data_IF_916895759300
#
_entry.id   IF_916895759300
#
_cell.length_a   1.000
_cell.length_b   1.000
_cell.length_c   1.000
_cell.angle_alpha   90.00
_cell.angle_beta   90.00
_cell.angle_gamma   90.00
#
_symmetry.space_group_name_H-M   'P 1'
#
loop_
_entity.id
_entity.type
_entity.pdbx_description
1 polymer ?
#
# COMPACT_ATOMS: atom_id res chain seq x y z
N UNK A 1 -38.66 43.57 31.33
CA UNK A 1 -40.21 43.84 31.55
C UNK A 1 -40.87 44.12 30.36
N UNK A 2 -41.76 42.80 29.07
CA UNK A 2 -42.45 42.62 28.57
C UNK A 2 -42.64 43.13 27.31
N UNK A 3 -42.77 42.57 25.87
CA UNK A 3 -43.29 40.83 25.89
C UNK A 3 -42.58 40.34 24.21
N UNK A 4 -43.11 38.89 24.53
CA UNK A 4 -43.25 38.58 22.96
C UNK A 4 -43.66 38.93 22.01
N UNK A 5 -43.62 38.77 21.13
CA UNK A 5 -44.65 38.04 20.51
C UNK A 5 -44.63 37.66 19.11
N UNK A 6 -43.72 37.03 18.11
CA UNK A 6 -44.63 36.43 17.00
C UNK A 6 -44.64 35.08 16.28
N UNK A 7 -45.95 34.14 16.48
CA UNK A 7 -46.31 32.94 16.03
C UNK A 7 -46.35 33.23 14.63
N UNK A 8 -46.12 31.85 13.28
CA UNK A 8 -46.43 30.66 13.42
C UNK A 8 -45.90 30.48 12.10
N UNK A 9 -46.53 29.17 11.58
CA UNK A 9 -46.08 27.80 10.85
C UNK A 9 -44.91 27.75 10.66
N UNK A 10 -44.37 26.05 11.09
CA UNK A 10 -45.67 25.08 10.79
C UNK A 10 -45.32 24.09 9.46
N UNK A 11 -44.44 23.31 9.53
CA UNK A 11 -44.47 22.26 8.54
C UNK A 11 -43.14 21.12 9.22
N UNK A 12 -43.87 19.93 9.13
CA UNK A 12 -43.56 18.50 10.27
C UNK A 12 -42.58 18.41 8.72
N UNK A 13 -41.50 18.21 8.74
CA UNK A 13 -40.80 16.68 7.92
C UNK A 13 -40.78 15.68 9.28
N UNK A 14 -41.66 14.80 8.38
CA UNK A 14 -41.56 13.25 8.34
C UNK A 14 -39.98 12.90 7.65
N UNK A 15 -39.19 12.53 9.20
CA UNK A 15 -37.79 12.00 8.70
C UNK A 15 -37.87 10.79 8.06
N UNK A 16 -37.83 10.89 6.61
CA UNK A 16 -37.76 9.68 5.85
C UNK A 16 -36.55 8.92 6.20
N UNK A 17 -36.35 7.39 6.84
CA UNK A 17 -35.14 6.48 6.70
C UNK A 17 -34.34 6.60 5.79
N UNK A 18 -33.17 6.81 6.11
CA UNK A 18 -31.71 6.67 5.31
C UNK A 18 -32.01 5.26 5.09
N UNK A 19 -32.74 5.02 3.88
CA UNK A 19 -32.41 3.30 3.63
C UNK A 19 -31.06 3.39 2.67
N UNK A 20 -30.07 2.70 3.22
CA UNK A 20 -28.66 2.37 2.83
C UNK A 20 -27.32 2.49 3.55
N UNK A 21 -27.74 1.43 5.54
CA UNK A 21 -26.35 1.82 6.17
C UNK A 21 -26.40 0.29 6.57
N UNK A 22 -27.21 -0.45 6.40
CA UNK A 22 -27.20 -1.63 7.04
C UNK A 22 -26.83 -2.53 6.38
N UNK A 23 -25.76 -2.98 5.76
CA UNK A 23 -25.14 -4.77 5.54
C UNK A 23 -23.66 -4.92 5.85
N UNK A 24 -22.85 -4.64 6.73
CA UNK A 24 -21.99 -5.63 7.53
C UNK A 24 -21.58 -5.66 9.17
N UNK A 25 -22.78 -6.00 9.78
CA UNK A 25 -22.77 -7.10 10.35
C UNK A 25 -23.24 -8.44 10.12
N UNK A 26 -21.97 -8.97 9.91
CA UNK A 26 -22.08 -10.33 9.28
C UNK A 26 -20.81 -10.91 9.64
N UNK A 27 -21.00 -12.25 10.53
CA UNK A 27 -20.22 -13.47 10.87
C UNK A 27 -19.25 -14.27 9.80
N UNK A 28 -18.27 -13.18 9.48
CA UNK A 28 -16.74 -13.84 8.80
C UNK A 28 -16.04 -12.61 7.97
N UNK A 29 -15.02 -12.35 8.81
CA UNK A 29 -14.00 -11.98 7.66
C UNK A 29 -14.18 -12.35 6.26
N UNK A 30 -13.81 -12.04 5.37
CA UNK A 30 -13.26 -12.48 3.76
C UNK A 30 -12.19 -13.58 4.19
N UNK A 31 -12.33 -14.74 4.08
CA UNK A 31 -10.92 -15.28 3.60
C UNK A 31 -9.63 -14.66 2.97
N UNK A 32 -8.36 -14.50 3.16
CA UNK A 32 -7.67 -14.41 2.41
C UNK A 32 -6.33 -15.00 3.00
N UNK A 33 -5.98 -15.01 1.38
CA UNK A 33 -4.89 -16.14 1.57
C UNK A 33 -3.78 -16.05 0.16
N UNK A 34 -2.57 -15.47 0.69
CA UNK A 34 -1.68 -16.09 -1.02
C UNK A 34 -1.63 -17.50 -1.18
N UNK A 35 -2.05 -17.54 -1.99
CA UNK A 35 -1.67 -19.21 -2.89
C UNK A 35 -0.49 -19.00 -3.36
N UNK A 36 0.20 -20.28 -3.35
CA UNK A 36 1.36 -20.39 -3.83
C UNK A 36 1.40 -20.78 -4.89
N UNK A 37 2.97 -19.53 -5.78
CA UNK A 37 2.94 -19.06 -7.16
C UNK A 37 1.81 -17.56 -7.25
N UNK A 38 0.97 -17.39 -6.87
CA UNK A 38 0.25 -16.53 -6.82
C UNK A 38 0.55 -14.86 -6.84
N UNK A 39 0.54 -14.00 -8.01
CA UNK A 39 0.95 -12.73 -7.68
C UNK A 39 0.30 -11.37 -6.99
N UNK A 40 -1.15 -12.34 -6.54
CA UNK A 40 -2.14 -11.29 -5.86
C UNK A 40 -2.59 -11.98 -4.69
N UNK A 41 -3.45 -11.48 -3.55
CA UNK A 41 -3.91 -12.16 -2.23
C UNK A 41 -5.26 -12.72 -2.96
N UNK A 42 -5.92 -13.94 -2.74
CA UNK A 42 -6.91 -14.74 -3.13
C UNK A 42 -7.97 -13.94 -1.91
N UNK A 43 -8.99 -12.87 -2.44
CA UNK A 43 -9.96 -12.56 -0.93
C UNK A 43 -11.50 -13.05 -1.40
N UNK A 44 -11.66 -14.03 -0.62
CA UNK A 44 -13.01 -14.71 -0.81
C UNK A 44 -12.71 -15.87 -2.18
N UNK A 45 -11.58 -16.45 -2.56
CA UNK A 45 -11.59 -16.75 -3.45
C UNK A 45 -11.58 -16.32 -5.17
N UNK A 46 -11.02 -15.05 -4.74
CA UNK A 46 -11.10 -14.19 -6.18
C UNK A 46 -9.46 -13.08 -5.63
N UNK A 47 -8.79 -13.79 -7.17
CA UNK A 47 -7.04 -12.71 -6.99
C UNK A 47 -7.63 -11.54 -7.14
N UNK A 48 -6.98 -10.11 -6.30
CA UNK A 48 -7.78 -9.17 -6.10
C UNK A 48 -6.18 -7.84 -5.39
N UNK A 49 -6.10 -6.93 -6.60
CA UNK A 49 -5.55 -5.84 -6.51
C UNK A 49 -6.01 -5.13 -4.80
N UNK A 50 -5.17 -5.27 -3.90
CA UNK A 50 -5.76 -4.37 -2.52
C UNK A 50 -5.25 -2.92 -2.66
N UNK A 51 -6.12 -1.85 -2.85
CA UNK A 51 -5.65 -0.46 -2.23
C UNK A 51 -5.75 -0.84 -0.49
N UNK A 52 -4.32 -0.07 0.01
CA UNK A 52 -3.99 0.06 1.33
C UNK A 52 -3.50 1.74 1.89
N UNK A 53 -3.39 1.32 3.37
CA UNK A 53 -3.45 2.67 4.26
C UNK A 53 -2.35 2.10 4.93
N UNK A 54 -0.83 3.10 5.30
CA UNK A 54 0.22 3.01 6.61
C UNK A 54 -0.45 4.05 7.87
N UNK A 55 -1.56 3.50 8.38
CA UNK A 55 -1.61 4.57 9.77
C UNK A 55 -1.22 4.38 10.72
N UNK A 56 -1.32 5.49 11.39
CA UNK A 56 0.19 5.88 13.13
C UNK A 56 -1.03 6.51 13.70
N UNK A 57 -1.08 5.96 15.21
CA UNK A 57 -1.52 6.42 16.45
C UNK A 57 -1.16 6.01 17.41
N UNK A 58 -0.98 6.84 18.40
CA UNK A 58 -0.81 6.50 19.94
C UNK A 58 -1.47 5.50 21.22
N UNK A 59 -2.48 5.12 20.59
CA UNK A 59 -3.53 4.15 21.05
C UNK A 59 -4.89 3.75 19.97
N UNK A 60 -5.48 2.79 20.33
CA UNK A 60 -6.78 2.23 19.61
C UNK A 60 -7.55 3.26 18.92
N UNK A 61 -7.77 3.98 19.98
CA UNK A 61 -8.87 5.48 19.49
C UNK A 61 -8.30 6.18 18.57
N UNK A 62 -6.95 6.42 18.55
CA UNK A 62 -6.44 7.69 16.89
C UNK A 62 -6.42 6.70 16.01
N UNK A 63 -6.71 5.43 15.82
CA UNK A 63 -6.48 4.70 14.37
C UNK A 63 -8.36 4.69 13.95
N UNK A 64 -8.60 4.67 14.64
CA UNK A 64 -10.60 4.75 14.64
C UNK A 64 -10.55 5.93 13.27
N UNK A 65 -10.50 7.21 13.28
CA UNK A 65 -11.00 8.01 12.16
C UNK A 65 -9.83 7.07 10.74
N UNK A 66 -8.89 6.99 10.78
CA UNK A 66 -8.12 6.39 9.68
C UNK A 66 -8.33 5.38 9.24
N UNK A 67 -9.11 4.54 9.70
CA UNK A 67 -9.57 3.04 9.27
C UNK A 67 -10.94 3.43 8.82
N UNK A 68 -12.01 4.55 9.94
CA UNK A 68 -13.21 4.77 8.57
C UNK A 68 -13.02 5.53 7.03
N UNK A 69 -11.64 6.44 7.14
CA UNK A 69 -11.39 6.85 5.66
C UNK A 69 -10.68 5.73 4.92
N UNK A 70 -10.39 4.69 6.04
CA UNK A 70 -10.14 3.70 4.78
C UNK A 70 -11.38 3.14 4.06
N UNK A 71 -12.13 2.02 5.21
CA UNK A 71 -13.50 1.43 4.82
C UNK A 71 -13.87 2.48 3.77
N UNK A 72 -14.18 3.86 3.68
CA UNK A 72 -15.16 4.86 3.01
C UNK A 72 -14.41 5.11 1.32
N UNK A 73 -13.28 4.57 1.53
CA UNK A 73 -12.39 5.09 0.27
C UNK A 73 -12.44 3.49 -0.49
N UNK A 74 -12.72 2.77 0.01
CA UNK A 74 -12.68 1.31 -1.07
C UNK A 74 -10.92 0.64 -0.37
N UNK A 75 -10.05 1.41 0.35
CA UNK A 75 -9.13 0.50 0.80
C UNK A 75 -9.76 -0.94 1.80
N UNK A 76 -8.84 -1.81 1.45
CA UNK A 76 -8.73 -3.14 2.32
C UNK A 76 -7.70 -3.84 3.25
N UNK A 77 -6.14 -2.87 3.09
CA UNK A 77 -5.04 -3.43 3.17
C UNK A 77 -4.59 -2.01 4.32
N UNK A 78 -3.80 -2.52 5.45
CA UNK A 78 -3.91 -1.42 6.46
C UNK A 78 -2.26 -1.90 6.82
N UNK A 79 -0.97 -1.17 6.45
CA UNK A 79 0.19 -1.49 6.82
C UNK A 79 0.59 -0.88 8.23
N UNK A 80 0.87 -1.55 9.45
CA UNK A 80 1.14 -0.93 10.52
C UNK A 80 2.24 -1.16 11.18
N UNK A 81 3.09 -0.43 11.50
CA UNK A 81 4.54 0.22 12.36
C UNK A 81 3.74 -0.55 13.80
N UNK A 82 4.15 -1.76 14.67
CA UNK A 82 3.66 -1.68 15.77
C UNK A 82 4.80 -1.25 16.82
N UNK A 83 5.99 -0.83 15.89
CA UNK A 83 7.10 -0.47 16.79
C UNK A 83 6.74 1.06 17.13
N UNK A 84 6.13 1.61 16.39
CA UNK A 84 5.78 3.11 16.47
C UNK A 84 4.70 3.39 17.32
N UNK A 85 4.48 4.70 17.84
CA UNK A 85 3.12 5.14 18.46
C UNK A 85 2.49 4.85 19.64
N UNK A 86 2.24 3.22 19.77
CA UNK A 86 2.21 2.93 20.78
C UNK A 86 3.54 1.83 21.45
N UNK A 87 3.98 2.56 22.30
CA UNK A 87 5.85 2.03 22.69
C UNK A 87 5.43 0.89 23.80
N UNK A 88 6.19 -0.46 24.24
CA UNK A 88 5.90 -1.59 24.54
C UNK A 88 7.01 -0.92 25.53
N UNK A 89 6.98 -1.52 26.94
CA UNK A 89 7.98 -1.02 28.22
C UNK A 89 8.63 -1.79 28.65
N UNK A 90 7.97 -3.58 28.44
CA UNK A 90 9.37 -4.11 28.11
C UNK A 90 10.52 -4.05 27.81
N UNK A 91 11.69 -4.78 29.07
CA UNK A 91 12.87 -5.31 28.43
C UNK A 91 12.98 -6.36 27.17
N UNK A 92 14.36 -5.67 27.08
CA UNK A 92 15.11 -6.23 25.60
C UNK A 92 14.80 -7.89 25.53
N UNK A 93 13.87 -8.83 24.67
CA UNK A 93 13.45 -9.98 24.78
C UNK A 93 12.12 -10.21 25.51
N UNK A 94 11.50 -9.77 26.01
CA UNK A 94 10.45 -9.80 26.69
C UNK A 94 9.14 -8.81 25.88
N UNK A 95 8.35 -9.62 26.02
CA UNK A 95 6.57 -9.17 25.28
C UNK A 95 6.15 -8.91 26.40
N UNK A 96 5.37 -7.14 26.16
CA UNK A 96 5.03 -6.61 27.13
C UNK A 96 3.21 -6.98 26.83
N UNK A 97 2.36 -7.78 27.71
CA UNK A 97 1.28 -7.92 27.76
C UNK A 97 -0.17 -6.74 27.64
N UNK A 98 0.66 -5.72 28.17
CA UNK A 98 -0.51 -4.30 27.83
C UNK A 98 -0.14 -3.98 26.54
N UNK A 99 1.02 -3.78 25.99
CA UNK A 99 1.27 -3.49 24.79
C UNK A 99 0.53 -4.73 23.76
N UNK A 100 0.85 -5.84 23.89
CA UNK A 100 -0.02 -7.00 22.81
C UNK A 100 -1.72 -6.68 23.21
N UNK A 101 -1.52 -6.40 24.36
CA UNK A 101 -3.51 -6.25 24.04
C UNK A 101 -4.08 -4.86 23.66
N UNK A 102 -2.92 -4.35 23.63
CA UNK A 102 -3.57 -2.91 23.09
C UNK A 102 -3.14 -2.57 21.29
N UNK A 103 -2.03 -3.65 20.98
CA UNK A 103 -2.25 -3.48 19.26
C UNK A 103 -3.37 -4.71 19.14
N UNK A 104 -3.99 -6.16 19.67
CA UNK A 104 -4.80 -6.83 19.81
C UNK A 104 -6.25 -5.80 19.58
N UNK A 105 -6.34 -4.94 20.35
CA UNK A 105 -7.68 -3.66 19.95
C UNK A 105 -7.51 -3.65 18.91
N UNK A 106 -6.10 -2.72 18.77
CA UNK A 106 -6.71 -2.52 16.99
C UNK A 106 -7.21 -3.05 15.74
N UNK A 107 -6.08 -4.40 16.42
CA UNK A 107 -6.47 -5.04 15.20
C UNK A 107 -8.25 -5.87 14.80
N UNK A 108 -8.68 -6.47 16.30
CA UNK A 108 -10.32 -6.16 16.44
C UNK A 108 -10.57 -5.03 15.77
N UNK A 109 -10.25 -3.96 15.78
CA UNK A 109 -10.90 -2.51 15.25
C UNK A 109 -11.01 -2.90 13.56
N UNK A 110 -10.05 -2.95 13.85
CA UNK A 110 -9.49 -3.09 12.22
C UNK A 110 -10.76 -3.90 11.17
N UNK A 111 -10.88 -5.02 11.91
CA UNK A 111 -11.08 -6.32 11.79
C UNK A 111 -12.92 -6.17 11.15
N UNK A 112 -13.53 -5.63 12.76
CA UNK A 112 -14.86 -5.18 12.82
C UNK A 112 -15.61 -4.62 11.34
N UNK A 113 -14.06 -3.57 10.73
CA UNK A 113 -14.41 -2.84 9.33
C UNK A 113 -14.20 -3.70 7.83
N UNK A 114 -13.89 -5.01 8.06
CA UNK A 114 -13.71 -5.91 7.03
C UNK A 114 -12.18 -5.30 6.41
N UNK A 115 -10.88 -4.85 7.37
CA UNK A 115 -9.74 -4.68 7.14
C UNK A 115 -8.88 -5.59 7.85
N UNK A 116 -7.77 -5.90 6.32
CA UNK A 116 -6.70 -6.78 6.64
C UNK A 116 -5.78 -5.82 7.13
N UNK A 117 -4.76 -6.35 8.07
CA UNK A 117 -3.44 -5.95 8.78
C UNK A 117 -2.48 -6.44 8.42
N UNK A 118 -1.19 -5.80 7.92
CA UNK A 118 -0.06 -6.26 7.39
C UNK A 118 0.87 -5.75 9.15
N UNK A 119 1.02 -6.14 9.78
CA UNK A 119 1.89 -5.39 10.67
C UNK A 119 3.52 -6.09 10.73
N UNK A 120 3.97 -4.87 11.01
CA UNK A 120 5.66 -4.44 10.38
C UNK A 120 6.33 -4.62 12.10
N UNK A 121 6.83 -5.18 12.00
CA UNK A 121 7.47 -5.85 13.53
C UNK A 121 9.16 -5.09 13.66
N UNK A 122 9.62 -4.71 13.02
CA UNK A 122 10.86 -3.73 13.29
C UNK A 122 10.53 -2.43 12.57
N UNK A 123 11.50 -1.42 12.49
CA UNK A 123 11.71 0.03 11.63
C UNK A 123 13.23 0.03 12.04
N UNK A 124 13.89 0.82 10.48
CA UNK A 124 14.89 1.05 10.33
C UNK A 124 15.50 2.38 11.56
N UNK A 125 14.26 2.84 11.78
CA UNK A 125 14.31 4.51 12.88
C UNK A 125 14.48 3.95 14.39
N UNK A 126 14.24 2.69 14.69
CA UNK A 126 14.83 1.93 15.91
C UNK A 126 16.42 1.43 15.99
N UNK A 127 16.83 0.95 14.92
CA UNK A 127 17.74 0.40 14.43
C UNK A 127 19.19 1.30 14.04
N UNK A 128 19.43 2.82 13.63
CA UNK A 128 19.46 3.71 13.39
C UNK A 128 20.27 4.76 14.27
N UNK A 129 21.59 5.08 14.48
CA UNK A 129 22.67 5.82 15.64
C UNK A 129 22.57 6.89 15.38
N UNK A 130 21.54 7.28 13.68
CA UNK A 130 22.08 8.75 13.19
C UNK A 130 23.57 8.81 12.78
N UNK A 131 24.74 8.19 12.44
CA UNK A 131 25.89 8.44 12.50
C UNK A 131 26.32 8.15 10.87
N UNK A 132 25.24 7.99 10.04
CA UNK A 132 25.10 8.76 8.33
C UNK A 132 23.86 9.71 8.48
N UNK A 133 23.72 10.80 9.11
CA UNK A 133 23.38 11.70 9.18
C UNK A 133 21.75 11.81 8.67
N UNK A 134 20.80 10.64 8.87
CA UNK A 134 19.19 10.23 8.65
C UNK A 134 18.96 10.98 10.09
N UNK A 135 18.04 11.81 9.50
CA UNK A 135 16.66 12.19 10.59
C UNK A 135 16.20 11.38 10.96
N UNK A 136 15.17 11.19 12.58
CA UNK A 136 14.50 10.29 13.21
C UNK A 136 15.12 9.04 13.68
N UNK A 137 16.45 9.03 13.50
CA UNK A 137 17.29 8.11 14.41
C UNK A 137 16.50 7.92 15.44
N UNK A 138 16.39 6.75 16.20
CA UNK A 138 15.70 6.51 17.45
C UNK A 138 16.25 5.29 17.93
N UNK A 139 17.88 4.93 18.22
CA UNK A 139 18.65 4.40 18.51
C UNK A 139 18.39 4.53 20.24
N UNK A 140 18.79 5.64 20.40
CA UNK A 140 18.81 5.95 21.88
C UNK A 140 17.55 5.75 22.72
N UNK A 141 16.43 5.58 22.36
CA UNK A 141 15.37 5.06 22.54
C UNK A 141 15.44 3.74 22.49
N UNK A 142 16.16 2.68 22.12
CA UNK A 142 15.79 1.17 21.62
C UNK A 142 16.11 0.58 23.05
N UNK A 143 14.92 -0.08 23.41
CA UNK A 143 15.47 -1.11 24.20
C UNK A 143 15.95 -2.26 24.45
N UNK A 144 16.72 -2.46 23.24
CA UNK A 144 18.16 -3.16 22.88
C UNK A 144 19.14 -2.61 22.94
N UNK A 145 19.43 -1.56 22.97
CA UNK A 145 20.51 -0.43 23.00
C UNK A 145 21.20 -0.57 25.12
N UNK A 146 22.83 -1.31 24.97
CA UNK A 146 23.15 -1.34 25.66
C UNK A 146 23.16 -0.23 27.28
N UNK A 147 23.39 0.91 26.21
CA UNK A 147 23.26 2.18 26.87
C UNK A 147 21.73 2.52 27.91
N UNK A 148 20.84 1.20 27.74
CA UNK A 148 19.90 1.19 28.72
C UNK A 148 19.28 -0.06 29.03
N UNK A 149 20.42 -0.90 29.49
CA UNK A 149 20.56 -2.09 29.53
C UNK A 149 20.17 -3.29 29.08
N UNK A 150 20.03 -2.76 27.37
CA UNK A 150 19.86 -3.81 26.60
C UNK A 150 21.39 -4.71 26.25
N UNK A 151 20.93 -5.84 24.73
CA UNK A 151 22.47 -6.54 25.03
C UNK A 151 23.34 -6.02 23.85
N UNK A 152 22.86 -4.68 23.27
CA UNK A 152 23.23 -4.45 21.92
C UNK A 152 24.27 -3.02 21.76
N UNK A 153 25.67 -3.35 22.14
CA UNK A 153 26.58 -2.13 21.65
C UNK A 153 26.36 -1.12 20.24
N UNK A 154 25.91 -1.90 19.49
CA UNK A 154 26.05 -1.40 18.07
C UNK A 154 24.72 -1.86 17.42
N UNK A 155 23.75 -0.97 16.61
CA UNK A 155 22.67 -1.24 15.88
C UNK A 155 22.56 -2.39 15.09
N UNK A 156 23.93 -2.33 14.60
CA UNK A 156 24.32 -3.89 13.70
C UNK A 156 24.30 -5.30 14.44
N UNK A 157 24.43 -5.50 15.63
CA UNK A 157 23.86 -6.15 16.22
C UNK A 157 23.12 -7.31 16.47
N UNK A 158 21.95 -6.53 15.63
CA UNK A 158 20.66 -7.16 15.75
C UNK A 158 20.88 -8.11 14.52
N UNK A 159 21.82 -8.02 13.54
CA UNK A 159 22.03 -8.62 12.48
C UNK A 159 23.15 -9.96 11.88
N UNK A 160 23.72 -9.74 13.58
CA UNK A 160 24.94 -11.02 13.74
C UNK A 160 24.47 -11.67 14.50
N UNK A 161 24.91 -12.99 14.69
CA UNK A 161 25.09 -14.09 15.67
C UNK A 161 25.15 -13.61 16.90
N UNK A 162 24.24 -12.94 17.81
CA UNK A 162 24.42 -12.19 19.01
C UNK A 162 23.32 -12.10 19.93
N UNK A 163 23.46 -11.97 21.44
CA UNK A 163 22.81 -12.02 22.48
C UNK A 163 22.11 -10.82 21.50
N UNK A 164 21.70 -9.93 21.35
CA UNK A 164 20.69 -9.28 21.01
C UNK A 164 20.11 -9.91 19.69
N UNK A 165 20.19 -10.50 18.82
CA UNK A 165 19.46 -10.83 17.85
C UNK A 165 18.52 -12.43 18.49
N UNK A 166 19.39 -12.86 19.68
CA UNK A 166 18.37 -13.57 19.85
C UNK A 166 17.44 -13.38 21.03
N UNK A 167 17.58 -12.36 21.98
CA UNK A 167 16.31 -11.69 22.50
C UNK A 167 15.88 -11.08 21.52
N UNK A 168 15.93 -10.52 20.72
CA UNK A 168 14.73 -10.48 19.33
C UNK A 168 14.00 -11.04 18.53
N UNK A 169 14.53 -12.41 18.38
CA UNK A 169 14.42 -13.69 17.89
C UNK A 169 13.04 -14.51 19.00
N UNK A 170 13.27 -13.99 20.42
CA UNK A 170 12.42 -14.85 21.39
C UNK A 170 11.62 -13.73 21.57
N UNK A 171 11.74 -12.77 21.18
CA UNK A 171 10.28 -11.35 21.33
C UNK A 171 9.44 -11.76 20.43
N UNK A 172 10.56 -12.33 19.01
CA UNK A 172 9.17 -12.08 18.12
C UNK A 172 8.41 -13.35 17.81
N UNK A 173 8.72 -14.54 18.74
CA UNK A 173 8.32 -15.95 18.83
C UNK A 173 6.78 -15.80 19.95
N UNK A 174 6.99 -14.72 21.02
CA UNK A 174 6.76 -14.54 21.69
C UNK A 174 4.69 -13.61 20.57
N UNK A 175 5.52 -12.30 20.01
CA UNK A 175 4.49 -11.92 19.05
C UNK A 175 3.49 -12.46 18.11
N UNK A 176 4.35 -13.23 17.58
CA UNK A 176 3.77 -14.06 16.56
C UNK A 176 2.54 -15.06 17.22
N UNK A 177 3.26 -15.73 18.04
CA UNK A 177 2.44 -16.40 19.28
C UNK A 177 1.22 -15.70 19.84
N UNK A 178 0.92 -14.88 20.58
CA UNK A 178 -0.15 -14.15 20.61
C UNK A 178 -0.87 -13.34 19.80
N UNK A 179 -0.44 -13.25 18.63
CA UNK A 179 -1.53 -12.37 17.51
C UNK A 179 -2.04 -13.47 16.09
N UNK A 180 -1.05 -14.28 16.20
CA UNK A 180 -1.39 -15.49 15.06
C UNK A 180 -2.88 -16.02 15.04
N UNK A 181 -3.78 -15.70 16.14
CA UNK A 181 -5.12 -15.70 16.16
C UNK A 181 -5.85 -14.99 15.37
N UNK A 182 -5.86 -13.71 15.33
CA UNK A 182 -6.36 -12.45 14.46
C UNK A 182 -6.17 -13.03 12.97
N UNK A 183 -7.58 -13.06 12.39
CA UNK A 183 -7.45 -13.94 11.28
C UNK A 183 -7.74 -12.60 9.98
N UNK A 184 -7.24 -11.53 10.43
CA UNK A 184 -7.43 -10.50 9.82
C UNK A 184 -6.27 -9.94 8.94
N UNK A 185 -5.25 -10.64 10.04
CA UNK A 185 -3.48 -10.48 10.02
C UNK A 185 -3.30 -11.29 8.20
N UNK A 186 -2.38 -10.82 7.58
CA UNK A 186 -2.54 -11.13 5.85
C UNK A 186 -1.69 -11.48 6.18
N UNK A 187 0.19 -11.08 6.66
CA UNK A 187 1.01 -11.49 6.33
C UNK A 187 1.83 -11.14 7.62
N UNK A 188 2.96 -11.58 7.76
CA UNK A 188 3.94 -10.57 8.84
C UNK A 188 5.03 -9.81 8.11
N UNK A 189 5.30 -8.51 8.62
CA UNK A 189 6.42 -7.89 7.79
C UNK A 189 8.07 -7.90 9.25
N UNK A 190 8.86 -8.68 8.90
CA UNK A 190 9.82 -8.33 9.79
C UNK A 190 10.79 -7.50 9.98
N UNK A 191 11.01 -6.76 8.95
CA UNK A 191 11.66 -5.41 9.27
C UNK A 191 11.49 -4.64 7.72
N UNK A 192 11.16 -2.78 8.44
CA UNK A 192 10.73 -2.34 6.92
C UNK A 192 12.38 -1.35 7.30
N UNK A 193 12.29 -1.45 5.78
CA UNK A 193 13.72 -1.01 5.66
C UNK A 193 15.28 -0.62 5.76
N UNK A 194 15.54 -2.09 5.70
CA UNK A 194 16.20 -3.25 6.22
C UNK A 194 17.80 -2.23 6.13
N UNK A 195 17.81 -1.85 5.02
CA UNK A 195 19.04 -1.40 4.35
C UNK A 195 19.13 0.87 5.06
N UNK A 196 18.65 0.85 5.84
CA UNK A 196 18.59 1.95 6.32
C UNK A 196 19.26 1.55 8.13
N UNK A 197 19.52 0.77 8.43
CA UNK A 197 19.73 0.28 9.78
C UNK A 197 21.13 0.63 9.32
N UNK A 198 21.97 1.33 10.52
CA UNK A 198 23.17 1.46 10.82
C UNK A 198 24.39 -0.02 11.14
N UNK A 199 24.86 0.10 10.32
CA UNK A 199 25.80 -0.95 9.62
C UNK A 199 25.33 -2.71 9.19
N UNK A 200 24.00 -2.23 8.59
CA UNK A 200 23.25 -3.43 8.21
C UNK A 200 23.89 -3.79 6.31
N UNK A 201 24.79 -4.85 6.38
CA UNK A 201 25.10 -5.19 4.99
C UNK A 201 23.84 -6.35 4.67
N UNK A 202 23.51 -6.79 3.14
CA UNK A 202 22.80 -7.29 2.79
C UNK A 202 23.15 -8.95 2.78
N UNK A 203 24.06 -9.50 3.41
CA UNK A 203 24.60 -10.73 3.92
C UNK A 203 23.68 -10.77 5.18
N UNK A 204 24.22 -10.03 5.98
CA UNK A 204 24.17 -10.31 7.65
C UNK A 204 22.05 -9.81 7.64
N UNK A 205 21.70 -8.80 6.64
CA UNK A 205 20.60 -9.34 6.89
C UNK A 205 19.94 -10.02 6.35
N UNK A 206 20.28 -11.18 5.14
CA UNK A 206 19.62 -11.68 4.65
C UNK A 206 19.66 -12.91 5.58
N UNK A 207 20.59 -13.26 6.53
CA UNK A 207 20.78 -14.18 7.78
C UNK A 207 20.23 -13.91 8.45
N UNK A 208 19.49 -12.85 9.12
CA UNK A 208 18.73 -12.21 10.22
C UNK A 208 17.26 -12.70 9.86
N UNK A 209 17.12 -12.23 8.54
CA UNK A 209 15.91 -12.30 7.98
C UNK A 209 15.18 -13.82 8.20
N UNK A 210 16.24 -14.87 7.76
CA UNK A 210 16.09 -16.31 7.32
C UNK A 210 15.58 -16.67 8.75
N UNK A 211 16.48 -16.55 10.34
CA UNK A 211 15.61 -16.85 11.29
C UNK A 211 15.03 -16.23 11.47
N UNK A 212 14.23 -15.36 11.42
CA UNK A 212 13.67 -14.88 11.48
C UNK A 212 11.87 -15.11 11.42
N UNK A 213 11.72 -15.44 9.62
CA UNK A 213 10.92 -16.53 8.89
C UNK A 213 11.00 -17.69 9.80
N UNK A 214 11.92 -18.62 10.03
CA UNK A 214 11.68 -19.69 10.39
C UNK A 214 11.18 -19.66 11.72
N UNK A 215 11.59 -18.87 12.62
CA UNK A 215 10.66 -18.45 13.97
C UNK A 215 9.11 -17.76 13.95
N UNK A 216 9.04 -17.42 12.85
CA UNK A 216 7.22 -17.11 12.45
C UNK A 216 6.54 -18.30 11.97
N UNK A 217 7.29 -19.38 11.14
CA UNK A 217 7.11 -20.20 10.52
C UNK A 217 6.61 -21.60 12.24
N UNK A 218 7.18 -21.09 12.98
CA UNK A 218 7.55 -22.43 13.80
C UNK A 218 5.63 -21.65 14.48
N UNK A 219 5.42 -20.40 15.10
CA UNK A 219 4.31 -20.03 16.37
C UNK A 219 2.86 -20.08 15.27
N UNK A 220 3.25 -19.16 13.32
CA UNK A 220 2.05 -18.88 12.82
C UNK A 220 1.60 -20.41 12.14
N UNK A 221 0.50 -21.09 13.05
CA UNK A 221 0.31 -22.18 12.18
C UNK A 221 -0.60 -22.56 10.89
N UNK A 222 -1.36 -20.75 10.43
CA UNK A 222 -1.42 -20.27 9.67
C UNK A 222 -1.03 -20.23 8.07
N UNK A 223 0.36 -20.10 8.16
CA UNK A 223 1.30 -20.19 7.68
C UNK A 223 1.53 -19.08 6.55
N UNK A 224 1.01 -17.86 7.18
CA UNK A 224 1.26 -16.44 6.21
C UNK A 224 2.49 -16.25 5.80
N UNK A 225 2.02 -15.42 4.70
CA UNK A 225 3.34 -14.63 4.01
C UNK A 225 4.30 -14.32 5.13
N UNK A 226 5.44 -13.83 4.49
CA UNK A 226 6.22 -13.27 5.23
C UNK A 226 7.27 -12.10 4.22
N UNK A 227 7.53 -10.93 4.52
CA UNK A 227 8.04 -9.95 4.10
C UNK A 227 8.41 -9.16 4.96
N UNK A 228 10.15 -8.30 4.02
CA UNK A 228 10.72 -7.29 4.77
C UNK A 228 10.99 -6.50 3.22
N UNK A 229 11.42 -5.27 4.18
CA UNK A 229 11.32 -4.12 2.92
C UNK A 229 12.67 -3.49 2.58
N UNK A 230 13.26 -2.50 1.74
CA UNK A 230 14.06 -1.91 1.13
C UNK A 230 13.69 -0.46 1.03
N UNK A 231 14.26 0.28 1.44
CA UNK A 231 14.17 1.99 1.18
C UNK A 231 14.08 2.30 -0.45
N UNK A 232 12.99 3.25 -0.97
CA UNK A 232 13.31 3.91 -1.79
C UNK A 232 13.26 2.93 -3.38
N UNK A 233 14.27 2.92 -4.16
CA UNK A 233 14.46 2.15 -5.13
C UNK A 233 15.73 1.19 -4.79
N UNK A 234 16.03 0.95 -3.87
CA UNK A 234 17.37 0.42 -3.39
C UNK A 234 16.63 -1.20 -3.83
N UNK A 235 17.56 -2.07 -3.95
CA UNK A 235 17.39 -3.89 -3.61
C UNK A 235 18.38 -4.36 -3.00
N UNK A 236 18.13 -5.53 -2.40
CA UNK A 236 18.72 -6.42 -1.88
C UNK A 236 18.46 -7.48 -2.69
N UNK A 237 19.18 -8.00 -3.79
CA UNK A 237 18.66 -9.06 -4.77
C UNK A 237 18.95 -10.65 -4.27
N UNK A 238 19.78 -11.03 -2.72
CA UNK A 238 19.88 -11.88 -1.82
C UNK A 238 18.44 -12.16 -1.30
N UNK A 239 18.30 -10.99 -0.59
CA UNK A 239 17.13 -10.64 0.23
C UNK A 239 16.15 -11.10 -0.41
N UNK A 240 15.75 -10.43 -1.96
CA UNK A 240 14.43 -10.81 -2.73
C UNK A 240 14.54 -12.57 -3.07
N UNK A 241 15.63 -12.73 -3.12
CA UNK A 241 15.62 -14.47 -3.58
C UNK A 241 15.43 -15.55 -2.48
N UNK A 242 15.40 -14.55 -1.48
CA UNK A 242 15.15 -15.47 -0.15
C UNK A 242 14.14 -16.48 -0.01
N UNK A 243 14.57 -17.75 -0.05
CA UNK A 243 12.66 -18.47 -0.27
C UNK A 243 12.57 -18.44 1.00
N UNK A 244 12.65 -17.87 2.26
CA UNK A 244 12.44 -17.14 3.45
C UNK A 244 11.01 -16.05 3.40
N UNK A 245 11.17 -15.30 1.75
CA UNK A 245 11.00 -14.61 1.39
C UNK A 245 9.61 -14.04 0.34
N UNK A 246 8.24 -14.32 0.78
CA UNK A 246 7.17 -14.62 -0.30
C UNK A 246 6.74 -13.58 -0.65
N UNK A 247 6.86 -12.04 -0.38
CA UNK A 247 6.93 -10.94 -1.07
C UNK A 247 7.67 -9.99 -0.95
N UNK A 248 8.05 -9.72 -2.62
CA UNK A 248 8.91 -8.52 -2.60
C UNK A 248 8.12 -6.98 -2.17
N UNK A 249 8.92 -6.26 -1.10
CA UNK A 249 8.25 -5.20 -0.78
C UNK A 249 9.04 -3.60 -1.05
N UNK A 250 8.60 -2.64 -1.96
CA UNK A 250 9.36 -1.54 -2.14
C UNK A 250 8.51 -0.32 -1.91
N UNK A 251 9.16 0.69 -1.34
CA UNK A 251 8.99 2.06 -1.13
C UNK A 251 8.99 3.12 -1.93
N UNK A 252 8.24 3.06 -3.11
CA UNK A 252 8.81 4.27 -4.07
C UNK A 252 8.65 5.19 -3.50
N UNK A 253 9.25 6.39 -3.38
CA UNK A 253 9.40 8.00 -3.02
C UNK A 253 10.46 8.61 -4.11
N UNK A 254 9.04 9.71 -4.99
CA UNK A 254 9.87 10.60 -6.16
C UNK A 254 10.07 11.84 -6.04
N UNK A 255 11.02 12.03 -4.74
CA UNK A 255 12.03 13.02 -4.33
C UNK A 255 12.22 13.55 -5.22
N UNK A 256 12.37 15.04 -5.39
CA UNK A 256 13.15 15.89 -6.82
C UNK A 256 14.27 16.28 -5.82
N UNK A 257 15.38 17.24 -6.64
CA UNK A 257 15.36 16.90 -8.24
C UNK A 257 15.98 14.94 -8.49
N UNK A 258 16.15 14.34 -7.62
CA UNK A 258 16.56 13.11 -7.79
C UNK A 258 15.94 11.84 -9.10
N UNK A 259 14.36 11.80 -8.70
CA UNK A 259 13.48 11.62 -9.74
C UNK A 259 12.45 12.17 -10.13
N UNK A 260 12.29 13.41 -10.33
CA UNK A 260 11.66 14.70 -10.97
C UNK A 260 9.82 14.41 -10.71
N UNK A 261 9.59 14.07 -9.01
CA UNK A 261 8.45 14.16 -8.71
C UNK A 261 7.39 13.09 -9.12
N UNK A 262 7.36 12.38 -10.38
CA UNK A 262 6.53 11.25 -10.89
C UNK A 262 6.64 9.85 -10.49
N UNK A 263 5.87 10.08 -9.66
CA UNK A 263 5.95 8.59 -9.07
C UNK A 263 5.40 7.91 -9.42
N UNK A 264 3.58 8.08 -10.51
CA UNK A 264 3.23 7.08 -11.13
C UNK A 264 4.36 6.23 -11.83
N UNK A 265 5.30 6.74 -12.88
CA UNK A 265 5.65 6.51 -13.57
C UNK A 265 7.30 5.75 -12.72
N UNK A 266 7.44 5.93 -12.23
CA UNK A 266 8.24 5.18 -11.21
C UNK A 266 7.75 3.69 -10.84
N UNK A 267 6.50 3.65 -10.12
CA UNK A 267 5.56 2.79 -10.04
C UNK A 267 5.92 1.69 -10.80
N UNK A 268 5.37 1.83 -11.91
CA UNK A 268 5.13 0.95 -13.46
C UNK A 268 6.97 0.74 -13.60
N UNK A 269 7.77 1.50 -13.27
CA UNK A 269 9.04 0.93 -13.68
C UNK A 269 9.64 -0.36 -12.94
N UNK A 270 9.40 0.20 -11.53
CA UNK A 270 10.15 -0.62 -10.30
C UNK A 270 9.71 -1.71 -9.97
N UNK A 271 7.62 -1.75 -9.98
CA UNK A 271 6.84 -2.86 -9.94
C UNK A 271 7.02 -4.14 -11.12
N UNK A 272 7.25 -3.63 -12.33
CA UNK A 272 7.77 -4.20 -13.26
C UNK A 272 9.00 -5.12 -12.87
N UNK A 273 10.08 -4.32 -13.35
CA UNK A 273 10.90 -4.65 -13.14
C UNK A 273 11.23 -5.79 -12.05
N UNK A 274 10.64 -5.40 -10.55
CA UNK A 274 10.97 -6.36 -9.67
C UNK A 274 10.58 -7.63 -9.88
N UNK A 275 8.93 -7.50 -10.09
CA UNK A 275 7.43 -8.83 -10.57
C UNK A 275 8.66 -9.62 -11.58
N UNK A 276 9.62 -9.28 -12.68
CA UNK A 276 10.28 -9.81 -13.76
C UNK A 276 11.34 -10.63 -13.07
N UNK A 277 12.58 -10.32 -12.49
CA UNK A 277 13.69 -10.36 -12.07
C UNK A 277 13.45 -11.53 -10.96
N UNK A 278 12.55 -11.16 -9.99
CA UNK A 278 12.29 -12.08 -8.98
C UNK A 278 11.10 -13.10 -8.64
N UNK A 279 10.11 -13.06 -9.66
CA UNK A 279 9.17 -13.72 -9.84
C UNK A 279 8.17 -14.06 -8.39
N UNK A 280 8.20 -13.11 -7.86
CA UNK A 280 7.26 -12.92 -6.77
C UNK A 280 6.55 -11.91 -6.68
N UNK A 281 5.31 -11.95 -5.93
CA UNK A 281 4.17 -11.07 -5.84
C UNK A 281 5.37 -9.71 -4.90
N UNK A 282 4.66 -8.79 -5.89
CA UNK A 282 5.09 -7.20 -5.44
C UNK A 282 4.29 -6.31 -4.55
N UNK A 283 4.59 -6.06 -3.17
CA UNK A 283 3.80 -5.30 -2.61
C UNK A 283 4.31 -3.91 -2.54
N UNK A 284 3.49 -2.72 -2.64
CA UNK A 284 3.84 -0.81 -2.18
C UNK A 284 3.61 -0.86 -0.85
N UNK A 285 4.57 -1.16 0.24
CA UNK A 285 4.74 -1.05 1.28
C UNK A 285 4.67 0.48 1.44
N UNK A 286 5.61 1.46 1.08
CA UNK A 286 5.15 2.91 1.46
C UNK A 286 5.32 3.64 0.21
N UNK A 287 4.53 4.53 -0.59
CA UNK A 287 5.20 5.49 -1.01
C UNK A 287 4.99 6.89 -0.94
N UNK A 288 5.65 7.86 -1.62
CA UNK A 288 5.07 9.52 -1.69
C UNK A 288 5.68 10.23 -2.52
N UNK A 289 5.66 11.49 -3.14
CA UNK A 289 5.72 12.22 -3.45
C UNK A 289 7.05 12.72 -3.12
N UNK A 290 7.72 12.80 -2.12
CA UNK A 290 8.93 13.10 -0.95
C UNK A 290 8.94 12.21 0.09
N UNK A 291 10.10 11.43 0.56
CA UNK A 291 10.10 10.69 1.64
C UNK A 291 10.62 11.61 2.99
N UNK A 292 11.11 12.71 2.53
CA UNK A 292 11.52 13.91 3.62
C UNK A 292 10.03 14.45 4.73
N UNK A 293 9.25 13.89 4.20
CA UNK A 293 8.13 15.16 4.45
C UNK A 293 7.19 16.08 4.39
N UNK A 294 6.26 16.90 5.20
CA UNK A 294 5.75 17.82 4.40
C UNK A 294 6.68 19.10 4.17
N UNK A 295 7.30 19.81 4.87
CA UNK A 295 7.85 20.96 5.00
C UNK A 295 8.70 21.03 4.12
N UNK A 296 8.60 21.68 3.07
CA UNK A 296 9.33 22.41 1.87
C UNK A 296 9.41 21.20 1.40
N UNK A 297 8.86 20.12 0.72
CA UNK A 297 8.33 19.49 -0.45
C UNK A 297 7.46 19.56 -1.16
N UNK A 298 7.38 18.40 -2.20
CA UNK A 298 6.20 18.38 -3.34
C UNK A 298 5.13 18.22 -2.92
N UNK A 299 5.44 17.40 -1.61
CA UNK A 299 3.79 17.08 -0.84
C UNK A 299 3.34 18.55 -0.16
N UNK A 300 3.41 19.72 -0.18
CA UNK A 300 2.89 20.52 0.21
C UNK A 300 2.14 21.53 -0.96
N UNK A 301 1.96 20.98 -2.17
CA UNK A 301 1.89 21.41 -3.44
C UNK A 301 0.25 20.88 -3.62
N UNK A 302 -0.56 22.18 -3.74
CA UNK A 302 -1.84 22.38 -3.99
C UNK A 302 -2.08 21.71 -4.93
N UNK A 303 -1.37 21.11 -5.97
CA UNK A 303 -1.54 20.26 -6.85
C UNK A 303 -1.29 18.72 -6.32
N UNK A 304 -0.57 18.31 -5.95
CA UNK A 304 0.34 17.25 -4.91
C UNK A 304 -1.34 16.39 -5.12
N UNK A 305 -2.27 16.37 -4.52
CA UNK A 305 -3.36 15.20 -5.29
C UNK A 305 -3.49 14.73 -6.70
N UNK A 306 -3.00 15.49 -7.46
CA UNK A 306 -3.51 14.74 -8.72
C UNK A 306 -1.98 13.96 -9.18
N UNK A 307 -0.48 14.28 -8.72
CA UNK A 307 0.36 13.14 -8.86
C UNK A 307 -0.32 11.73 -7.77
N UNK A 308 -0.33 11.99 -6.40
CA UNK A 308 -0.92 11.21 -5.85
C UNK A 308 -2.01 10.10 -6.63
N UNK A 309 -3.00 10.90 -7.23
CA UNK A 309 -4.31 9.98 -7.93
C UNK A 309 -3.38 9.54 -9.19
N UNK A 310 -2.21 9.82 -9.78
CA UNK A 310 -2.07 9.39 -10.87
C UNK A 310 -0.91 8.03 -10.35
N UNK A 311 -0.37 8.31 -9.11
CA UNK A 311 0.58 6.86 -8.18
C UNK A 311 -0.24 6.02 -8.04
N UNK A 312 -2.02 6.25 -7.78
CA UNK A 312 -3.00 5.10 -7.08
C UNK A 312 -3.50 4.43 -8.27
N UNK A 313 -3.48 5.24 -9.91
CA UNK A 313 -3.91 4.36 -10.61
C UNK A 313 -2.70 3.59 -11.25
N UNK A 314 -1.55 3.95 -11.68
CA UNK A 314 -0.07 3.99 -11.34
C UNK A 314 -0.11 2.07 -11.04
N UNK A 315 -0.25 1.89 -9.74
CA UNK A 315 -0.14 1.10 -8.96
C UNK A 315 -1.34 -0.44 -9.65
N UNK A 316 -2.35 -0.01 -9.19
CA UNK A 316 -3.17 -0.96 -10.47
C UNK A 316 -3.38 -1.64 -11.21
N UNK A 317 -2.28 -0.80 -12.49
CA UNK A 317 -2.22 -1.14 -13.87
C UNK A 317 -0.17 -1.70 -13.79
N UNK A 318 0.50 -1.55 -12.67
CA UNK A 318 1.84 -1.91 -12.54
C UNK A 318 1.94 -3.21 -12.42
N UNK A 319 1.02 -4.24 -11.70
CA UNK A 319 0.94 -5.70 -11.45
C UNK A 319 1.61 -5.97 -10.02
N UNK A 320 1.42 -4.65 -9.13
CA UNK A 320 1.92 -4.80 -7.83
C UNK A 320 0.74 -5.40 -7.07
N UNK A 321 1.00 -6.04 -6.27
CA UNK A 321 -0.29 -7.16 -5.30
C UNK A 321 -1.07 -6.08 -4.76
N UNK A 322 -0.52 -4.79 -3.70
CA UNK A 322 -1.41 -3.91 -3.66
C UNK A 322 -0.57 -2.77 -3.95
N UNK A 323 -1.46 -1.79 -3.40
CA UNK A 323 -1.00 -0.02 -3.82
C UNK A 323 -1.52 1.27 -3.18
N UNK A 324 -1.39 2.37 -3.21
CA UNK A 324 -1.68 3.20 -2.36
C UNK A 324 -0.42 4.05 -1.03
N UNK A 325 -0.98 3.07 -0.25
CA UNK A 325 0.37 2.77 1.12
C UNK A 325 1.28 4.49 0.73
N UNK A 326 0.15 5.40 1.22
CA UNK A 326 0.88 6.62 1.38
C UNK A 326 1.53 6.90 2.71
N UNK A 327 3.08 7.26 3.06
CA UNK A 327 3.35 7.42 3.90
C UNK A 327 2.76 8.27 5.25
N UNK A 328 3.25 9.68 5.02
CA UNK A 328 3.09 11.20 5.54
C UNK A 328 1.81 11.23 5.48
N UNK A 329 0.63 10.96 4.22
CA UNK A 329 -0.78 11.35 4.26
C UNK A 329 -1.52 10.24 5.12
N UNK A 330 -1.24 8.90 5.42
CA UNK A 330 -1.83 8.16 5.84
C UNK A 330 -2.21 8.06 7.59
N UNK A 331 -1.14 8.52 7.67
CA UNK A 331 -0.88 8.30 9.56
C UNK A 331 0.19 9.03 10.18
N UNK A 332 1.18 8.99 9.65
CA UNK A 332 2.23 9.74 10.34
C UNK A 332 2.11 11.09 10.51
N UNK A 333 0.95 11.98 10.43
CA UNK A 333 1.07 13.31 10.67
C UNK A 333 0.40 13.65 12.26
N UNK A 334 0.79 12.62 13.33
CA UNK A 334 0.75 12.66 14.16
C UNK A 334 1.71 14.04 15.10
N UNK A 335 2.76 13.96 14.07
CA UNK A 335 4.22 15.05 14.44
C UNK A 335 4.35 15.98 13.44
N UNK A 336 3.58 16.94 12.43
CA UNK A 336 3.61 18.10 11.97
C UNK A 336 2.80 18.68 11.76
N UNK A 337 1.05 18.64 12.44
CA UNK A 337 0.48 19.60 12.80
C UNK A 337 -0.39 20.10 11.17
N UNK A 338 0.04 19.56 9.55
CA UNK A 338 -0.59 20.70 8.29
C UNK A 338 -1.65 19.31 8.05
N UNK A 339 -2.81 20.10 7.41
CA UNK A 339 -4.06 19.60 6.38
C UNK A 339 -4.15 18.54 5.31
N UNK A 340 -2.64 17.52 5.61
CA UNK A 340 -2.57 17.23 4.22
C UNK A 340 -3.67 15.75 4.60
N UNK A 341 -3.85 15.39 5.77
CA UNK A 341 -5.00 14.30 6.40
C UNK A 341 -6.10 14.51 5.04
N UNK A 342 -6.99 15.39 5.14
CA UNK A 342 -8.16 15.69 4.67
C UNK A 342 -8.21 16.11 3.53
N UNK A 343 -7.07 16.23 2.65
CA UNK A 343 -7.08 16.75 0.97
C UNK A 343 -6.82 15.41 0.31
N UNK A 344 -6.32 14.36 0.49
CA UNK A 344 -5.72 12.98 0.08
C UNK A 344 -6.43 11.94 0.96
N UNK A 345 -7.50 11.81 1.20
CA UNK A 345 -7.97 10.68 2.25
C UNK A 345 -8.84 9.86 1.45
N UNK A 346 -9.49 10.53 0.16
CA UNK A 346 -10.36 9.65 -0.88
C UNK A 346 -10.04 9.47 -2.01
N UNK A 347 -8.82 9.80 -2.46
CA UNK A 347 -8.32 9.23 -3.82
C UNK A 347 -8.46 8.05 -4.35
N UNK A 348 -8.18 7.17 -3.22
CA UNK A 348 -8.59 5.79 -3.61
C UNK A 348 -10.24 5.80 -4.47
N UNK A 349 -11.23 6.36 -3.75
CA UNK A 349 -12.47 5.94 -4.27
C UNK A 349 -12.20 5.84 -5.62
N UNK A 350 -12.15 6.39 -6.62
CA UNK A 350 -12.23 6.14 -8.38
C UNK A 350 -11.60 4.80 -8.85
N UNK A 351 -10.17 4.54 -8.14
CA UNK A 351 -9.94 2.88 -8.58
C UNK A 351 -10.33 2.13 -7.27
N UNK A 352 -10.87 2.07 -6.31
CA UNK A 352 -11.24 0.70 -5.73
C UNK A 352 -12.65 0.53 -6.65
N UNK A 353 -13.20 1.60 -7.19
CA UNK A 353 -14.77 1.27 -8.15
C UNK A 353 -14.16 0.06 -9.68
N UNK A 354 -13.08 1.09 -10.02
CA UNK A 354 -12.57 0.71 -11.19
C UNK A 354 -11.76 -0.78 -10.97
N UNK A 355 -11.60 -1.52 -9.50
CA UNK A 355 -10.86 -2.91 -9.34
C UNK A 355 -12.17 -3.83 -8.95
N UNK A 356 -13.16 -3.46 -8.65
CA UNK A 356 -14.04 -3.96 -7.89
C UNK A 356 -14.35 -4.90 -8.38
N UNK A 357 -14.63 -5.17 -9.14
CA UNK A 357 -15.07 -6.45 -10.50
C UNK A 357 -13.97 -7.25 -11.29
N UNK A 358 -13.13 -6.52 -11.18
CA UNK A 358 -11.59 -7.36 -12.01
C UNK A 358 -11.06 -8.76 -11.11
N UNK A 359 -11.12 -9.82 -11.92
CA UNK A 359 -10.02 -11.20 -11.32
C UNK A 359 -8.63 -10.42 -11.40
N UNK A 360 -7.91 -10.70 -10.72
CA UNK A 360 -5.87 -10.51 -11.13
C UNK A 360 -5.80 -11.89 -11.15
N UNK A 361 -6.13 -12.49 -11.18
CA UNK A 361 -5.82 -14.09 -11.69
C UNK A 361 -4.93 -13.88 -13.36
N UNK A 362 -3.83 -14.34 -13.27
CA UNK A 362 -3.15 -14.60 -14.51
C UNK A 362 -2.69 -13.42 -15.22
N UNK A 363 -2.98 -11.75 -14.36
CA UNK A 363 -2.51 -10.54 -14.81
C UNK A 363 -1.29 -10.40 -14.94
N UNK A 364 -0.72 -9.87 -15.96
CA UNK A 364 0.51 -9.95 -16.31
C UNK A 364 0.86 -8.45 -17.05
N UNK A 365 2.00 -7.74 -16.92
CA UNK A 365 2.18 -6.44 -17.72
C UNK A 365 2.18 -6.83 -19.10
N UNK A 366 1.08 -5.85 -19.59
CA UNK A 366 0.83 -5.74 -21.11
C UNK A 366 2.24 -4.98 -21.70
N UNK A 367 2.43 -5.20 -23.01
CA UNK A 367 3.51 -4.36 -23.57
C UNK A 367 2.66 -3.41 -24.70
N UNK A 368 2.47 -2.22 -24.30
CA UNK A 368 1.75 -1.11 -24.58
C UNK A 368 2.29 0.04 -25.75
N UNK A 369 2.65 0.07 -26.77
CA UNK A 369 3.16 1.27 -27.57
C UNK A 369 2.13 2.06 -27.66
N UNK A 370 2.43 3.22 -26.97
CA UNK A 370 1.95 4.95 -26.69
C UNK A 370 2.41 5.87 -27.90
N UNK A 371 1.42 6.65 -27.83
CA UNK A 371 2.18 8.05 -28.27
C UNK A 371 3.28 8.48 -27.33
N UNK A 372 4.11 9.35 -27.83
CA UNK A 372 4.83 10.10 -26.37
C UNK A 372 3.98 11.36 -26.03
N UNK A 373 2.61 11.17 -26.14
CA UNK A 373 1.52 12.52 -25.86
C UNK A 373 0.79 11.51 -24.62
N UNK A 374 1.28 10.39 -23.97
CA UNK A 374 0.88 9.88 -23.04
C UNK A 374 1.50 8.85 -22.35
N UNK A 375 1.33 8.92 -21.51
CA UNK A 375 2.13 7.99 -20.59
C UNK A 375 1.57 6.90 -19.63
N UNK A 376 1.81 5.57 -19.36
CA UNK A 376 0.62 4.60 -18.78
C UNK A 376 1.36 2.76 -18.88
N UNK A 377 -0.34 2.20 -18.32
CA UNK A 377 0.41 1.04 -18.28
C UNK A 377 -1.07 0.18 -18.21
N UNK A 378 -1.00 -0.91 -18.90
CA UNK A 378 -1.68 -1.94 -18.58
C UNK A 378 -1.29 -3.90 -18.10
N UNK A 379 -2.38 -4.26 -17.67
CA UNK A 379 -2.39 -5.47 -17.69
C UNK A 379 -3.08 -6.56 -18.33
N UNK A 380 -2.82 -7.61 -18.42
CA UNK A 380 -3.57 -8.61 -19.07
C UNK A 380 -3.45 -9.77 -18.84
N UNK A 381 -5.01 -10.58 -18.35
CA UNK A 381 -4.95 -12.30 -18.22
C UNK A 381 -5.09 -12.68 -19.87
N UNK A 382 -5.47 -13.75 -20.07
CA UNK A 382 -6.11 -14.42 -21.06
C UNK A 382 -7.19 -14.22 -21.86
N UNK A 383 -8.09 -13.53 -20.77
CA UNK A 383 -9.24 -13.22 -21.60
C UNK A 383 -9.70 -11.28 -21.15
N UNK A 384 -9.09 -10.78 -20.33
CA UNK A 384 -9.12 -9.64 -19.86
C UNK A 384 -8.28 -8.69 -19.57
N UNK A 385 -8.65 -7.47 -20.15
CA UNK A 385 -6.86 -6.42 -20.05
C UNK A 385 -7.52 -5.21 -19.03
N UNK A 386 -6.83 -4.30 -18.35
CA UNK A 386 -7.11 -3.64 -18.02
C UNK A 386 -5.79 -2.84 -17.98
N UNK A 387 -6.41 -1.14 -18.47
CA UNK A 387 -4.87 -0.18 -18.01
C UNK A 387 -5.74 1.31 -17.87
N UNK A 388 -4.43 2.12 -17.87
CA UNK A 388 -4.42 3.33 -17.40
C UNK A 388 -3.79 4.33 -18.61
N UNK A 389 -3.63 5.63 -18.52
CA UNK A 389 -2.96 6.50 -19.47
C UNK A 389 -3.56 7.44 -19.21
N UNK A 390 -2.36 8.66 -18.53
CA UNK A 390 -2.23 10.15 -18.69
C UNK A 390 -1.71 11.14 -19.77
N UNK A 391 -2.33 12.05 -19.83
CA UNK A 391 -1.43 13.29 -20.34
C UNK A 391 0.32 13.08 -20.17
N UNK A 392 0.96 12.65 -21.04
CA UNK A 392 2.26 12.53 -20.68
C UNK A 392 3.03 13.65 -20.12
N UNK A 393 2.72 14.95 -20.52
CA UNK A 393 3.53 16.42 -19.33
C UNK A 393 2.33 16.77 -18.53
N UNK A 394 1.11 16.18 -18.07
CA UNK A 394 1.16 16.41 -16.60
C UNK A 394 1.95 15.60 -15.80
N UNK A 395 3.11 15.82 -15.39
CA UNK A 395 3.86 15.82 -14.85
C UNK A 395 4.27 16.57 -13.25
N UNK A 396 5.18 15.86 -12.23
CA UNK A 396 5.49 17.24 -11.44
C UNK A 396 6.47 18.37 -11.83
N UNK A 397 6.63 19.45 -11.55
CA UNK A 397 5.71 19.66 -10.32
C UNK A 397 4.22 20.14 -10.26
N UNK A 398 4.19 20.33 -11.34
CA UNK A 398 3.23 21.46 -11.48
C UNK A 398 1.94 20.69 -11.92
N UNK A 399 1.56 19.23 -12.33
CA UNK A 399 0.77 18.44 -12.93
C UNK A 399 -0.16 19.41 -13.63
N UNK A 400 -0.15 19.65 -14.99
CA UNK A 400 -1.09 20.65 -15.51
C UNK A 400 -1.93 19.95 -16.22
N UNK A 401 -3.27 20.07 -15.78
CA UNK A 401 -4.42 19.82 -16.28
C UNK A 401 -4.91 20.36 -17.74
N UNK A 402 -4.68 19.29 -18.77
CA UNK A 402 -5.38 19.91 -20.00
C UNK A 402 -6.28 18.63 -20.57
N UNK A 403 -7.00 19.04 -21.66
CA UNK A 403 -7.55 18.22 -22.03
C UNK A 403 -6.90 17.68 -23.30
N UNK A 404 -6.73 16.68 -23.10
CA UNK A 404 -5.97 15.63 -24.73
C UNK A 404 -6.80 14.79 -25.47
N UNK A 405 -6.70 14.62 -26.64
CA UNK A 405 -7.34 14.58 -27.74
C UNK A 405 -6.83 13.97 -29.03
N UNK A 406 -7.19 12.81 -29.71
CA UNK A 406 -6.75 11.88 -30.71
C UNK A 406 -5.48 11.35 -30.36
N UNK A 407 -5.61 10.83 -29.19
CA UNK A 407 -4.22 10.09 -28.30
C UNK A 407 -4.42 8.69 -28.64
N UNK A 408 -3.78 7.48 -29.19
CA UNK A 408 -3.75 6.38 -29.34
C UNK A 408 -2.59 5.09 -29.08
N UNK A 409 -3.12 4.20 -28.54
CA UNK A 409 -2.25 3.31 -27.80
C UNK A 409 -2.66 1.42 -28.86
N UNK A 410 -1.39 1.03 -28.90
CA UNK A 410 -1.31 -0.33 -29.33
C UNK A 410 -0.94 -1.31 -28.72
N UNK A 411 -1.32 -2.71 -28.68
CA UNK A 411 -0.92 -3.60 -28.39
C UNK A 411 -1.20 -5.18 -28.49
N UNK A 412 -0.22 -5.57 -28.16
CA UNK A 412 -1.08 -6.92 -28.76
C UNK A 412 -1.95 -7.88 -28.04
N UNK A 413 -3.63 -8.32 -28.19
CA UNK A 413 -4.23 -9.14 -27.49
C UNK A 413 -3.68 -10.31 -27.12
N UNK A 414 -3.74 -10.82 -25.86
CA UNK A 414 -2.95 -12.25 -25.31
C UNK A 414 -4.26 -13.30 -25.83
N UNK A 415 -5.26 -13.33 -26.24
CA UNK A 415 -5.96 -14.63 -26.86
C UNK A 415 -6.50 -14.06 -28.47
N UNK A 416 -6.78 -15.33 -28.91
CA UNK A 416 -7.19 -15.68 -30.02
C UNK A 416 -8.52 -15.01 -30.02
N UNK A 417 -9.52 -14.59 -29.35
CA UNK A 417 -10.62 -14.43 -29.59
C UNK A 417 -10.96 -13.12 -30.50
N UNK A 418 -12.07 -13.30 -31.19
CA UNK A 418 -12.09 -12.11 -32.15
C UNK A 418 -12.64 -11.03 -31.62
N UNK A 419 -13.74 -11.20 -30.56
CA UNK A 419 -14.76 -9.88 -30.27
C UNK A 419 -14.40 -9.73 -28.77
N UNK A 420 -14.25 -8.82 -28.40
CA UNK A 420 -13.63 -7.78 -27.08
C UNK A 420 -14.56 -6.39 -26.94
N UNK A 421 -15.10 -6.82 -25.71
CA UNK A 421 -15.85 -5.35 -25.45
C UNK A 421 -14.99 -4.32 -24.35
N UNK A 422 -15.04 -3.57 -25.30
CA UNK A 422 -14.10 -2.19 -24.32
C UNK A 422 -14.81 -1.58 -23.72
N UNK A 423 -14.24 -1.08 -22.58
CA UNK A 423 -14.93 -0.02 -21.62
C UNK A 423 -13.92 1.03 -20.96
N UNK A 424 -14.58 2.39 -21.08
CA UNK A 424 -13.59 3.14 -20.82
C UNK A 424 -14.23 4.30 -19.40
N UNK A 425 -13.51 4.13 -18.52
CA UNK A 425 -13.20 4.54 -17.60
C UNK A 425 -13.05 6.53 -16.73
N UNK A 426 -13.51 7.53 -16.39
CA UNK A 426 -13.20 8.76 -15.81
C UNK A 426 -12.55 8.49 -15.08
N UNK A 427 -11.03 8.87 -14.81
CA UNK A 427 -10.00 8.43 -13.42
C UNK A 427 -10.55 9.25 -12.61
N UNK A 428 -11.62 10.33 -12.14
CA UNK A 428 -11.59 11.05 -10.85
C UNK A 428 -13.10 10.48 -10.62
N UNK A 429 -14.09 9.76 -10.97
CA UNK A 429 -14.75 9.12 -10.43
C UNK A 429 -15.16 7.88 -10.40
N UNK A 430 -14.44 7.56 -11.29
CA UNK A 430 -14.12 5.86 -11.30
C UNK A 430 -14.98 5.28 -12.37
N UNK A 431 -16.40 6.04 -12.65
CA UNK A 431 -17.66 5.63 -13.41
C UNK A 431 -17.05 5.59 -15.04
N UNK A 432 -17.88 4.58 -15.56
CA UNK A 432 -17.51 4.14 -16.77
C UNK A 432 -18.35 5.22 -17.90
N UNK A 433 -17.94 5.76 -18.59
CA UNK A 433 -18.48 6.69 -19.72
C UNK A 433 -18.96 6.14 -21.38
N UNK A 434 -17.82 5.17 -21.32
CA UNK A 434 -18.03 4.52 -22.95
C UNK A 434 -18.11 3.24 -22.85
N UNK A 435 -18.90 2.30 -23.77
CA UNK A 435 -18.37 0.89 -24.07
C UNK A 435 -18.77 0.35 -25.79
N UNK A 436 -17.87 -0.40 -25.96
CA UNK A 436 -17.63 -0.53 -27.34
C UNK A 436 -17.44 -1.84 -27.57
N UNK A 437 -17.92 -2.41 -28.55
CA UNK A 437 -17.40 -4.01 -29.09
C UNK A 437 -16.56 -3.49 -30.07
N UNK A 438 -15.43 -4.41 -30.38
CA UNK A 438 -14.00 -4.43 -31.27
C UNK A 438 -14.23 -5.65 -31.43
N UNK A 439 -14.22 -5.87 -32.82
CA UNK A 439 -13.71 -7.22 -34.13
C UNK A 439 -12.87 -7.25 -34.33
N UNK A 440 -11.36 -7.67 -34.44
CA UNK A 440 -10.32 -8.06 -34.80
C UNK A 440 -10.11 -9.40 -35.62
N UNK A 441 -9.07 -9.41 -36.56
CA UNK A 441 -8.77 -10.49 -37.00
C UNK A 441 -7.40 -10.41 -36.34
N UNK A 442 -6.95 -9.29 -36.21
CA UNK A 442 -5.47 -9.54 -35.88
C UNK A 442 -4.96 -9.37 -34.48
N UNK A 443 -4.17 -9.99 -34.03
CA UNK A 443 -3.88 -10.11 -33.01
C UNK A 443 -3.22 -8.59 -32.50
N UNK A 444 -2.43 -7.59 -33.36
CA UNK A 444 -1.75 -6.43 -33.11
C UNK A 444 -3.52 -5.53 -32.94
N UNK A 445 -4.19 -4.73 -32.16
CA UNK A 445 -5.02 -3.95 -32.26
C UNK A 445 -4.59 -2.34 -31.74
N UNK A 446 -5.03 -1.66 -32.73
CA UNK A 446 -4.98 0.20 -32.16
C UNK A 446 -6.30 0.26 -31.48
N UNK A 447 -6.42 1.20 -30.28
CA UNK A 447 -7.43 1.45 -29.56
C UNK A 447 -7.13 3.08 -29.60
N UNK A 448 -8.20 4.07 -30.08
CA UNK A 448 -8.24 5.48 -30.07
C UNK A 448 -8.88 5.66 -28.60
N UNK A 449 -8.01 6.45 -27.82
CA UNK A 449 -8.39 6.66 -26.70
C UNK A 449 -9.34 8.10 -26.45
N UNK A 450 -10.31 7.95 -25.92
CA UNK A 450 -11.16 9.24 -25.93
C UNK A 450 -11.06 10.65 -25.91
N UNK A 451 -11.38 11.54 -25.46
CA UNK A 451 -11.21 12.93 -24.65
C UNK A 451 -10.90 12.66 -23.77
N UNK A 452 -10.08 13.03 -22.91
CA UNK A 452 -9.93 12.99 -21.50
C UNK A 452 -9.35 14.07 -20.67
N UNK A 453 -9.25 14.22 -19.86
CA UNK A 453 -8.77 15.10 -18.38
C UNK A 453 -7.78 14.36 -17.68
N UNK A 454 -6.55 14.70 -17.63
CA UNK A 454 -5.15 14.13 -16.93
C UNK A 454 -5.34 13.10 -17.76
N UNK A 455 -6.14 11.77 -17.16
CA UNK A 455 -5.57 10.22 -17.54
C UNK A 455 -7.32 9.79 -17.71
N UNK A 456 -7.06 8.63 -18.34
CA UNK A 456 -8.45 7.84 -18.41
C UNK A 456 -7.79 6.25 -18.09
N UNK A 457 -8.91 5.59 -18.22
CA UNK A 457 -8.79 4.38 -17.84
C UNK A 457 -10.05 3.18 -18.77
N UNK A 458 -9.42 2.38 -19.00
CA UNK A 458 -10.27 1.33 -19.69
C UNK A 458 -10.19 -0.42 -19.12
N UNK A 459 -11.12 -0.90 -19.42
CA UNK A 459 -11.22 -2.64 -19.29
C UNK A 459 -11.75 -2.95 -20.59
N UNK A 460 -10.81 -4.52 -21.23
CA UNK A 460 -11.39 -5.23 -21.94
C UNK A 460 -11.70 -6.23 -21.65
N UNK A 461 -12.57 -6.88 -21.91
CA UNK A 461 -12.86 -8.57 -21.37
C UNK A 461 -13.38 -8.99 -22.61
N UNK A 462 -13.05 -10.69 -22.97
CA UNK A 462 -13.04 -11.16 -24.26
C UNK A 462 -14.77 -11.66 -23.86
N UNK A 463 -15.23 -11.63 -25.29
CA UNK A 463 -16.95 -12.15 -25.07
C UNK A 463 -17.63 -13.81 -25.27
#
# INVERSE_FOLDING_TARGET
>A
MIPRHWALLGAAALAAPLAGANAFAGDSLSNIALDPGAFYFSVNGRQSFLLGRNPTGRNAKEFEPLFQWASESGETLLRIHVCTGIQPQAPAGEADEAWLEAWSEVFTNARERGLFVLPVLSVWAQWNDGSDGRQWAGWERNPYNAALGGPARHPADLFRDSECQRLWLDWLEQVVRRWSAHDNLVAWEVFSELDLATGASEAEAVEFFERAAAAIRREDSRARPITASTAGVHEWPLLFRSPGLDIVQIHPYANPPRFHGDLDAMILELVRSRRQKYGKPVLIGESGLDARGLKGTLVESPRAPIGLANAIWAAAVSGAMAGRMLWWEDGYRIYPGVEVKTRSWNLAKPVARFVEDVNFAGMKPLAVDASDRVLGGALASENAIIGWFRDARCAAPDWPVRRLEGAEIEFDLPSAESEWLLQFFDTQSGGAFEKKTIRQENRRIRIALPAFQNSVALKMRAK
#
